data_IF_897945433011
#
_entry.id   IF_897945433011
#
_cell.length_a   1.000
_cell.length_b   1.000
_cell.length_c   1.000
_cell.angle_alpha   90.00
_cell.angle_beta   90.00
_cell.angle_gamma   90.00
#
_symmetry.space_group_name_H-M   'P 1'
#
loop_
_entity.id
_entity.type
_entity.pdbx_description
1 polymer ?
#
# COMPACT_ATOMS: atom_id res chain seq x y z
N UNK A 1 12.80 24.51 21.47
CA UNK A 1 12.20 23.22 21.79
C UNK A 1 11.15 22.87 20.53
N UNK A 2 11.40 21.39 19.88
CA UNK A 2 10.62 20.85 18.89
C UNK A 2 9.25 20.57 19.49
N UNK A 3 8.33 20.99 19.16
CA UNK A 3 6.93 20.28 19.65
C UNK A 3 6.83 18.98 19.23
N UNK A 4 7.23 18.09 20.04
CA UNK A 4 6.70 17.16 19.41
C UNK A 4 5.22 16.82 20.03
N UNK A 5 4.60 16.06 18.95
CA UNK A 5 3.33 15.59 19.10
C UNK A 5 3.05 13.86 18.80
N UNK A 6 1.86 13.34 19.24
CA UNK A 6 2.06 11.98 19.28
C UNK A 6 0.76 11.83 18.13
N UNK A 7 0.81 11.03 17.14
CA UNK A 7 -0.22 10.93 16.08
C UNK A 7 -0.74 9.26 16.23
N UNK A 8 -2.17 9.40 16.75
CA UNK A 8 -3.02 7.92 16.77
C UNK A 8 -3.07 7.62 14.62
N UNK A 9 -2.98 6.48 14.56
CA UNK A 9 -3.61 5.63 12.93
C UNK A 9 -4.60 5.31 13.73
N UNK A 10 -5.91 5.16 12.50
CA UNK A 10 -7.06 4.26 13.07
C UNK A 10 -7.05 3.43 13.45
N UNK A 11 -5.79 2.40 13.09
CA UNK A 11 -5.34 1.01 13.66
C UNK A 11 -4.70 1.16 15.26
N UNK A 12 -4.93 2.21 16.10
CA UNK A 12 -3.93 2.22 17.35
C UNK A 12 -2.75 2.62 17.25
N UNK A 13 -2.23 3.10 16.27
CA UNK A 13 -0.75 3.24 15.99
C UNK A 13 0.02 4.65 16.80
N UNK A 14 0.50 4.62 17.77
CA UNK A 14 0.76 5.99 18.61
C UNK A 14 2.44 6.08 17.79
N UNK A 15 2.43 7.45 17.00
CA UNK A 15 3.89 7.66 15.86
C UNK A 15 3.86 9.25 17.21
N UNK A 16 5.25 8.78 17.27
CA UNK A 16 5.98 10.34 18.15
C UNK A 16 6.46 11.16 17.27
N UNK A 17 5.93 11.99 16.21
CA UNK A 17 6.50 13.10 15.26
C UNK A 17 6.80 14.55 16.01
N UNK A 18 7.29 15.39 15.10
CA UNK A 18 7.93 16.55 15.36
C UNK A 18 6.62 17.51 14.47
N UNK A 19 6.02 17.89 15.43
CA UNK A 19 4.80 18.71 15.05
C UNK A 19 5.11 19.57 13.79
N UNK A 20 5.97 20.38 13.96
CA UNK A 20 6.34 21.27 12.82
C UNK A 20 6.76 20.71 11.81
N UNK A 21 7.38 19.64 11.59
CA UNK A 21 8.33 19.32 10.15
C UNK A 21 7.91 17.87 9.88
N UNK A 22 6.42 17.05 10.74
CA UNK A 22 6.20 15.97 10.09
C UNK A 22 5.53 15.88 8.94
N UNK A 23 5.71 16.62 8.02
CA UNK A 23 5.88 17.39 6.31
C UNK A 23 7.00 17.77 5.80
N UNK A 24 8.23 17.47 6.52
CA UNK A 24 9.11 18.31 5.82
C UNK A 24 10.21 17.46 5.78
N UNK A 25 10.98 17.84 4.58
CA UNK A 25 12.36 16.84 4.47
C UNK A 25 13.72 17.17 5.40
N UNK A 26 14.20 16.82 6.01
CA UNK A 26 15.37 17.34 7.22
C UNK A 26 16.24 18.44 6.28
N UNK A 27 16.79 19.21 6.10
CA UNK A 27 17.72 19.87 5.12
C UNK A 27 19.19 19.51 5.52
N UNK A 28 19.86 18.58 6.35
CA UNK A 28 20.91 18.28 6.72
C UNK A 28 21.11 16.58 6.55
N UNK A 29 20.43 15.89 6.22
CA UNK A 29 20.32 14.68 6.04
C UNK A 29 19.46 13.95 4.89
N UNK A 30 18.68 14.83 4.61
CA UNK A 30 17.92 14.47 3.51
C UNK A 30 16.84 13.59 3.65
N UNK A 31 16.34 12.96 5.11
CA UNK A 31 15.46 12.51 5.88
C UNK A 31 14.12 12.97 5.46
N UNK A 32 13.15 12.35 4.95
CA UNK A 32 12.31 12.97 4.19
C UNK A 32 10.98 12.12 5.58
N UNK A 33 10.52 12.89 6.96
CA UNK A 33 9.23 12.94 7.64
C UNK A 33 7.92 12.03 7.65
N UNK A 34 7.93 12.76 6.39
CA UNK A 34 6.81 12.67 5.58
C UNK A 34 6.60 10.84 5.32
N UNK A 35 7.19 10.60 4.74
CA UNK A 35 7.91 8.74 4.36
C UNK A 35 8.42 7.97 5.67
N UNK A 36 8.76 8.92 6.60
CA UNK A 36 9.43 7.52 7.67
C UNK A 36 7.98 7.38 8.53
N UNK A 37 7.08 8.69 8.83
CA UNK A 37 5.85 8.62 9.94
C UNK A 37 5.49 7.64 8.70
N UNK A 38 4.68 7.24 7.29
CA UNK A 38 4.36 6.55 6.81
C UNK A 38 4.89 5.02 7.02
N UNK A 39 6.10 5.08 6.55
CA UNK A 39 6.70 3.95 6.89
C UNK A 39 6.22 3.58 8.45
N UNK A 40 6.91 3.79 9.71
CA UNK A 40 5.95 3.43 10.92
C UNK A 40 4.70 3.21 11.00
N UNK A 41 3.69 4.27 10.07
CA UNK A 41 2.30 3.77 9.88
C UNK A 41 2.33 2.22 9.38
N UNK A 42 2.86 2.41 8.07
CA UNK A 42 2.65 0.54 7.38
C UNK A 42 3.58 -0.76 8.43
N UNK A 43 4.51 -0.31 8.84
CA UNK A 43 4.88 -1.35 9.69
C UNK A 43 3.96 -1.53 10.86
N UNK A 44 3.17 -1.04 11.28
CA UNK A 44 2.27 -1.34 12.34
C UNK A 44 1.11 -2.18 11.89
N UNK A 45 0.44 -1.43 10.47
CA UNK A 45 -0.20 -2.13 9.79
C UNK A 45 0.32 -3.82 9.09
N UNK A 46 1.38 -3.52 8.68
CA UNK A 46 1.70 -5.28 8.94
C UNK A 46 2.02 -6.04 9.99
N UNK A 47 2.63 -5.42 11.05
CA UNK A 47 2.14 -6.65 12.07
C UNK A 47 0.93 -7.05 12.84
N UNK A 48 -0.43 -6.55 12.35
CA UNK A 48 -1.46 -6.72 12.44
C UNK A 48 -2.21 -7.82 11.28
N UNK A 49 -1.59 -7.63 10.16
CA UNK A 49 -1.91 -8.40 9.05
C UNK A 49 -1.05 -10.19 9.17
N UNK A 50 -0.04 -10.15 9.73
CA UNK A 50 0.79 -11.20 10.57
C UNK A 50 -0.58 -12.14 10.85
N UNK A 51 -1.37 -11.86 11.83
CA UNK A 51 -2.66 -12.40 11.67
C UNK A 51 -3.63 -13.18 10.61
N UNK A 52 -3.64 -14.35 10.70
CA UNK A 52 -4.44 -14.69 9.28
C UNK A 52 -5.95 -14.35 9.51
N UNK A 53 -6.44 -13.89 8.59
CA UNK A 53 -8.21 -13.01 8.45
C UNK A 53 -8.75 -13.47 9.48
N UNK A 54 -9.55 -13.66 10.53
CA UNK A 54 -10.09 -13.73 11.32
C UNK A 54 -11.54 -14.00 10.57
N UNK A 55 -11.82 -14.91 9.73
CA UNK A 55 -13.05 -15.73 9.62
C UNK A 55 -13.91 -14.45 8.89
N UNK A 56 -13.92 -13.78 8.17
CA UNK A 56 -14.86 -12.96 7.23
C UNK A 56 -14.17 -11.78 6.47
N UNK A 57 -13.65 -12.32 5.48
CA UNK A 57 -13.61 -11.06 4.08
C UNK A 57 -15.08 -10.93 3.96
N UNK A 58 -15.43 -9.56 4.28
CA UNK A 58 -16.71 -9.26 4.16
C UNK A 58 -16.83 -8.37 2.29
N UNK A 59 -18.25 -9.53 2.65
CA UNK A 59 -19.13 -9.16 1.21
C UNK A 59 -18.61 -8.07 0.31
N UNK A 60 -17.68 -7.63 0.00
CA UNK A 60 -17.00 -6.23 -0.74
C UNK A 60 -15.87 -6.43 -0.88
N UNK A 61 -14.58 -7.63 -0.68
CA UNK A 61 -13.35 -7.21 -0.09
C UNK A 61 -12.40 -7.95 -1.58
N UNK A 62 -13.57 -8.86 -2.42
CA UNK A 62 -12.73 -10.05 -3.53
C UNK A 62 -13.08 -8.83 -4.35
N UNK A 63 -12.18 -8.45 -5.27
CA UNK A 63 -12.28 -7.50 -6.48
C UNK A 63 -11.29 -8.58 -7.55
N UNK A 64 -11.71 -9.71 -7.81
CA UNK A 64 -11.48 -10.50 -8.76
C UNK A 64 -12.21 -10.18 -10.06
N UNK A 65 -11.42 -9.93 -11.07
CA UNK A 65 -11.89 -9.82 -12.55
C UNK A 65 -12.03 -8.12 -12.96
N UNK A 66 -11.97 -7.29 -11.53
CA UNK A 66 -11.72 -6.16 -12.07
C UNK A 66 -10.34 -5.50 -13.04
N UNK A 67 -10.80 -4.36 -13.90
CA UNK A 67 -9.56 -3.80 -14.02
C UNK A 67 -9.04 -2.72 -13.41
N UNK A 68 -7.75 -2.60 -13.42
CA UNK A 68 -7.13 -1.53 -12.32
C UNK A 68 -5.90 -0.52 -13.68
N UNK A 69 -5.80 0.55 -13.29
CA UNK A 69 -5.07 1.43 -13.55
C UNK A 69 -3.78 1.85 -12.78
N UNK A 70 -2.94 1.15 -12.44
CA UNK A 70 -2.08 1.68 -11.58
C UNK A 70 -1.15 2.51 -12.16
N UNK A 71 -0.82 3.66 -11.06
CA UNK A 71 0.26 4.82 -11.55
C UNK A 71 2.23 4.08 -12.03
N UNK A 72 2.11 3.88 -13.38
CA UNK A 72 4.11 3.46 -13.02
C UNK A 72 5.10 4.54 -12.65
N UNK A 73 5.52 4.20 -11.53
CA UNK A 73 6.31 5.19 -10.68
C UNK A 73 8.15 4.85 -11.27
N UNK A 74 7.81 4.21 -12.66
CA UNK A 74 9.52 4.66 -13.38
C UNK A 74 9.71 6.02 -13.94
N UNK A 75 9.28 7.06 -13.29
CA UNK A 75 9.38 8.58 -13.03
C UNK A 75 9.68 8.99 -14.28
N UNK A 76 8.86 8.44 -15.57
CA UNK A 76 8.52 9.02 -16.66
C UNK A 76 7.26 10.28 -16.02
N UNK A 77 7.61 10.90 -17.42
CA UNK A 77 6.56 12.50 -16.75
C UNK A 77 5.83 12.63 -18.43
N UNK A 78 4.65 12.65 -18.58
CA UNK A 78 3.22 12.38 -17.72
C UNK A 78 4.13 10.80 -17.24
N UNK A 79 3.27 9.87 -16.07
CA UNK A 79 3.92 8.73 -15.90
C UNK A 79 2.81 8.36 -16.39
N UNK A 80 3.12 7.13 -16.96
CA UNK A 80 2.21 6.13 -17.58
C UNK A 80 1.78 5.02 -16.81
N UNK A 81 0.24 4.88 -17.15
CA UNK A 81 -0.66 4.01 -16.32
C UNK A 81 -0.16 2.38 -16.89
N UNK A 82 -0.02 1.65 -16.08
CA UNK A 82 -0.14 -0.05 -16.06
C UNK A 82 -1.40 -0.24 -15.52
N UNK A 83 -2.23 -0.69 -17.04
CA UNK A 83 -3.54 -1.27 -17.10
C UNK A 83 -3.26 -2.78 -16.74
N UNK A 84 -4.11 -3.11 -15.80
CA UNK A 84 -3.71 -4.78 -15.33
C UNK A 84 -5.47 -5.16 -14.85
N UNK A 85 -5.55 -6.19 -15.06
CA UNK A 85 -6.85 -7.09 -14.65
C UNK A 85 -6.37 -7.59 -13.19
N UNK A 86 -7.25 -7.98 -11.52
CA UNK A 86 -7.16 -8.74 -10.34
C UNK A 86 -7.34 -10.27 -11.43
N UNK A 87 -6.59 -11.19 -11.01
CA UNK A 87 -6.77 -12.64 -11.75
C UNK A 87 -7.09 -13.35 -10.31
N UNK A 88 -7.06 -12.62 -9.12
CA UNK A 88 -7.03 -13.68 -7.66
C UNK A 88 -6.38 -13.03 -6.71
N UNK A 89 -6.54 -13.78 -5.23
CA UNK A 89 -5.75 -13.56 -4.51
C UNK A 89 -5.16 -14.27 -3.76
N UNK A 90 -4.08 -14.26 -2.80
CA UNK A 90 -2.88 -15.27 -2.56
C UNK A 90 -2.19 -14.55 -1.45
N UNK A 91 -1.79 -15.31 -0.26
CA UNK A 91 -0.48 -14.75 0.50
C UNK A 91 0.70 -15.00 -0.35
N UNK A 92 1.69 -13.68 -0.33
CA UNK A 92 2.87 -13.86 -0.35
C UNK A 92 3.68 -14.88 0.48
N UNK A 93 4.61 -15.84 -0.53
CA UNK A 93 5.37 -16.45 -0.12
C UNK A 93 6.26 -16.40 -0.49
N UNK A 94 7.31 -15.41 -1.33
CA UNK A 94 8.30 -15.04 -1.64
C UNK A 94 8.77 -14.53 -0.99
N UNK A 95 10.18 -14.77 -0.30
CA UNK A 95 10.65 -14.15 0.91
C UNK A 95 11.80 -12.74 0.51
N UNK A 96 11.55 -12.72 -0.77
CA UNK A 96 12.57 -11.91 -1.97
C UNK A 96 11.35 -10.89 -1.63
N UNK A 97 10.09 -10.85 -1.67
CA UNK A 97 9.22 -10.07 -1.66
C UNK A 97 9.12 -9.12 -0.69
N UNK A 98 8.97 -7.56 -0.52
CA UNK A 98 8.61 -6.49 0.03
C UNK A 98 7.07 -7.17 0.80
N UNK A 99 6.25 -8.10 0.30
CA UNK A 99 4.84 -8.52 0.17
C UNK A 99 4.75 -9.83 1.40
N UNK A 100 6.10 -10.54 1.48
CA UNK A 100 5.91 -11.73 2.34
C UNK A 100 5.44 -11.84 3.35
N UNK A 101 4.33 -12.84 3.66
CA UNK A 101 3.17 -13.41 4.22
C UNK A 101 1.38 -12.56 4.62
N UNK A 102 1.77 -11.68 3.47
CA UNK A 102 0.35 -11.10 3.11
C UNK A 102 -0.36 -11.59 2.21
N UNK A 103 -1.50 -10.92 2.42
CA UNK A 103 -3.00 -11.10 1.37
C UNK A 103 -2.63 -10.12 0.29
N UNK A 104 -2.77 -10.43 -0.71
CA UNK A 104 -2.01 -9.92 -2.16
C UNK A 104 -3.17 -10.58 -3.10
N UNK A 105 -3.73 -9.90 -4.40
CA UNK A 105 -4.18 -9.44 -5.08
C UNK A 105 -3.05 -9.76 -6.49
N UNK A 106 -3.45 -10.67 -6.84
CA UNK A 106 -2.59 -10.97 -8.51
C UNK A 106 -3.24 -10.30 -9.53
N UNK A 107 -2.45 -9.80 -9.97
CA UNK A 107 -2.64 -8.52 -11.21
C UNK A 107 -1.77 -8.74 -11.66
N UNK A 108 -2.57 -9.01 -13.06
CA UNK A 108 -2.05 -9.32 -14.65
C UNK A 108 -2.15 -7.99 -15.63
N UNK A 109 -1.03 -7.51 -16.11
CA UNK A 109 -0.76 -6.93 -16.94
C UNK A 109 -0.66 -7.24 -18.67
N UNK A 110 -0.54 -6.69 -19.46
CA UNK A 110 -0.08 -7.18 -20.78
C UNK A 110 0.58 -8.33 -21.27
N UNK A 111 -1.13 -8.87 -20.44
CA UNK A 111 -1.38 -10.72 -20.92
C UNK A 111 -0.96 -11.68 -20.78
N UNK A 112 0.20 -11.26 -19.96
CA UNK A 112 1.61 -12.43 -19.29
C UNK A 112 2.36 -11.60 -17.98
N UNK A 113 2.64 -10.91 -18.05
CA UNK A 113 2.81 -10.44 -16.61
C UNK A 113 2.23 -10.02 -15.33
N UNK A 114 3.01 -10.61 -14.22
CA UNK A 114 1.81 -10.59 -13.27
C UNK A 114 2.66 -9.88 -12.04
N UNK A 115 1.86 -9.57 -11.43
CA UNK A 115 2.25 -8.66 -9.56
C UNK A 115 1.32 -9.04 -8.64
N UNK A 116 2.33 -9.14 -7.64
CA UNK A 116 1.33 -9.07 -6.06
C UNK A 116 1.55 -7.67 -5.69
N UNK A 117 -0.02 -7.39 -5.15
CA UNK A 117 -0.11 -6.33 -4.27
C UNK A 117 -1.19 -6.46 -3.17
N UNK A 118 -0.35 -5.84 -1.81
CA UNK A 118 -1.67 -6.15 -1.01
C UNK A 118 -3.15 -5.62 -1.13
N UNK A 119 -3.91 -6.57 -0.91
CA UNK A 119 -5.29 -6.00 -0.88
C UNK A 119 -5.59 -5.12 -0.02
N UNK A 120 -4.76 -4.91 1.32
CA UNK A 120 -5.39 -3.97 1.98
C UNK A 120 -4.64 -2.31 1.81
N UNK A 121 -3.65 -2.38 0.84
CA UNK A 121 -3.19 -1.31 -0.07
C UNK A 121 -3.48 -0.99 -1.19
N UNK A 122 -4.33 -1.65 -1.58
CA UNK A 122 -5.43 -1.04 -3.13
C UNK A 122 -5.67 0.14 -2.88
N UNK A 123 -5.37 1.00 -3.57
CA UNK A 123 -6.40 2.22 -4.09
C UNK A 123 -7.42 2.33 -4.69
N UNK A 124 -8.51 2.89 -3.99
CA UNK A 124 -9.85 2.95 -5.14
C UNK A 124 -9.14 3.52 -6.18
N UNK A 125 -8.65 4.90 -6.56
CA UNK A 125 -8.24 5.45 -7.60
C UNK A 125 -8.33 4.19 -8.74
N UNK A 126 -7.00 3.52 -8.55
CA UNK A 126 -6.65 2.32 -9.66
C UNK A 126 -8.20 1.46 -9.78
N UNK A 127 -9.45 1.42 -9.44
CA UNK A 127 -10.24 0.83 -9.68
C UNK A 127 -10.91 1.57 -11.19
N UNK A 128 -10.58 1.09 -12.18
CA UNK A 128 -11.12 0.98 -13.31
C UNK A 128 -12.76 0.84 -13.36
N UNK A 129 -13.67 1.75 -13.57
CA UNK A 129 -15.18 0.65 -13.07
C UNK A 129 -15.46 1.09 -14.97
N UNK A 130 -15.56 -0.91 -14.59
CA UNK A 130 -15.96 -1.02 -15.84
C UNK A 130 -17.23 -0.89 -16.16
N UNK A 131 -17.50 0.24 -16.28
CA UNK A 131 -18.83 1.28 -17.28
C UNK A 131 -18.20 2.00 -18.28
N UNK A 132 -18.36 1.32 -19.55
CA UNK A 132 -18.25 2.12 -21.02
C UNK A 132 -19.40 3.07 -21.03
#
# INVERSE_FOLDING_TARGET
MADIASIESDEGATITVCAAHQYECCPFCCLDFFDVNNEARNAVRMSKAVRPPSSSLGDGRLRTGKEVRMLDRSGTTPPNHLDGRITGIMIEKDEESDFEGLLCYVIEYNGSDKMTYPVDWVHEEWMVNAQG
#
